data_IF_562295030669
#
_entry.id   IF_562295030669
#
_cell.length_a   1.000
_cell.length_b   1.000
_cell.length_c   1.000
_cell.angle_alpha   90.00
_cell.angle_beta   90.00
_cell.angle_gamma   90.00
#
_symmetry.space_group_name_H-M   'P 1'
#
loop_
_entity.id
_entity.type
_entity.pdbx_description
1 polymer ?
#
# COMPACT_ATOMS: atom_id res chain seq x y z
N UNK A 1 12.07 3.76 3.89
CA UNK A 1 12.04 3.03 5.23
C UNK A 1 13.95 2.53 5.58
N UNK A 2 14.35 2.86 6.69
CA UNK A 2 15.95 2.32 6.52
C UNK A 2 15.68 0.31 6.96
N UNK A 3 16.79 0.19 6.88
CA UNK A 3 16.99 -1.28 6.85
C UNK A 3 15.79 -2.56 6.18
N UNK A 4 15.02 -1.99 4.82
CA UNK A 4 13.62 -2.60 4.99
C UNK A 4 14.20 -3.83 4.44
N UNK A 5 15.36 -4.05 3.93
CA UNK A 5 15.70 -5.92 3.58
C UNK A 5 15.93 -6.90 4.77
N UNK A 6 16.27 -6.01 6.06
CA UNK A 6 16.49 -7.23 6.69
C UNK A 6 15.19 -7.37 7.77
N UNK A 7 14.97 -8.56 8.29
CA UNK A 7 14.28 -8.50 9.39
C UNK A 7 14.29 -7.79 10.57
N UNK A 8 13.27 -6.43 10.85
CA UNK A 8 13.57 -5.83 12.14
C UNK A 8 12.80 -6.44 12.83
N UNK A 9 11.48 -6.66 12.52
CA UNK A 9 10.47 -6.83 13.35
C UNK A 9 9.57 -8.43 12.87
N UNK A 10 9.16 -9.31 13.28
CA UNK A 10 8.45 -10.51 13.15
C UNK A 10 9.51 -11.17 12.76
N UNK A 11 9.01 -11.99 11.06
CA UNK A 11 9.81 -13.13 10.94
C UNK A 11 10.44 -12.87 9.01
N UNK A 12 9.80 -11.43 8.44
CA UNK A 12 9.39 -11.25 7.25
C UNK A 12 9.88 -9.59 7.13
N UNK A 13 11.18 -9.35 6.60
CA UNK A 13 12.06 -8.47 5.87
C UNK A 13 10.74 -7.31 5.37
N UNK A 14 10.58 -6.01 5.67
CA UNK A 14 9.87 -5.00 5.14
C UNK A 14 9.16 -4.89 3.51
N UNK A 15 10.99 -5.48 3.11
CA UNK A 15 10.93 -5.11 1.33
C UNK A 15 10.47 -6.77 0.51
N UNK A 16 10.30 -7.96 1.61
CA UNK A 16 9.54 -9.25 1.07
C UNK A 16 8.57 -9.19 1.63
N UNK A 17 7.89 -8.55 2.38
CA UNK A 17 6.62 -8.44 2.58
C UNK A 17 5.89 -7.11 1.23
N UNK A 18 6.23 -6.19 1.34
CA UNK A 18 6.05 -5.83 -0.15
C UNK A 18 5.80 -6.15 -1.24
N UNK A 19 7.34 -6.85 -1.36
CA UNK A 19 7.39 -7.46 -3.18
C UNK A 19 6.35 -9.05 -2.98
N UNK A 20 5.85 -9.27 -2.21
CA UNK A 20 4.76 -10.66 -1.48
C UNK A 20 3.39 -10.25 -2.26
N UNK A 21 3.47 -8.94 -1.29
CA UNK A 21 1.97 -7.98 -2.02
C UNK A 21 1.99 -7.91 -3.07
N UNK A 22 2.21 -7.03 -3.66
CA UNK A 22 2.43 -6.07 -4.71
C UNK A 22 2.53 -7.28 -6.00
N UNK A 23 3.03 -8.45 -5.48
CA UNK A 23 3.09 -9.65 -6.80
C UNK A 23 1.27 -9.80 -7.25
N UNK A 24 1.14 -10.06 -5.65
CA UNK A 24 0.11 -10.57 -5.32
C UNK A 24 -1.65 -9.37 -6.21
N UNK A 25 -0.84 -8.69 -6.18
CA UNK A 25 -2.11 -7.27 -6.14
C UNK A 25 -1.92 -7.28 -8.11
N UNK A 26 -0.36 -7.28 -8.13
CA UNK A 26 -0.26 -7.15 -9.67
C UNK A 26 -1.38 -8.39 -10.82
N UNK A 27 -1.36 -9.74 -10.05
CA UNK A 27 -1.82 -10.60 -10.64
C UNK A 27 -3.39 -10.69 -10.38
N UNK A 28 -3.64 -9.97 -9.15
CA UNK A 28 -5.33 -9.71 -9.51
C UNK A 28 -5.94 -8.75 -10.41
N UNK A 29 -4.68 -7.72 -10.70
CA UNK A 29 -5.57 -6.53 -11.82
C UNK A 29 -5.32 -6.87 -13.00
N UNK A 30 -4.27 -7.88 -13.24
CA UNK A 30 -4.31 -8.62 -14.52
C UNK A 30 -5.23 -9.93 -14.72
N UNK A 31 -5.81 -10.16 -13.42
CA UNK A 31 -7.55 -10.76 -14.29
C UNK A 31 -8.35 -10.63 -13.86
N UNK A 32 -8.76 -9.26 -13.55
CA UNK A 32 -9.51 -8.23 -13.57
C UNK A 32 -9.83 -6.70 -14.37
N UNK A 33 -9.32 -6.93 -15.74
CA UNK A 33 -8.87 -5.51 -16.56
C UNK A 33 -9.93 -4.77 -16.11
N UNK A 34 -9.99 -3.95 -16.19
CA UNK A 34 -10.98 -2.42 -16.22
C UNK A 34 -11.97 -2.35 -15.16
N UNK A 35 -11.42 -3.50 -13.96
CA UNK A 35 -12.70 -3.75 -13.17
C UNK A 35 -11.81 -2.72 -12.15
N UNK A 36 -12.66 -1.97 -10.81
CA UNK A 36 -12.55 -1.36 -9.49
C UNK A 36 -11.85 -2.28 -8.52
N UNK A 37 -10.84 -2.57 -7.73
CA UNK A 37 -10.37 -3.64 -7.07
C UNK A 37 -10.09 -3.14 -5.31
N UNK A 38 -11.11 -3.71 -4.63
CA UNK A 38 -10.85 -3.48 -3.08
C UNK A 38 -9.80 -4.35 -2.66
N UNK A 39 -9.09 -3.65 -1.98
CA UNK A 39 -8.39 -4.16 -1.20
C UNK A 39 -7.87 -3.86 0.60
N UNK A 40 -8.23 -4.49 1.32
CA UNK A 40 -8.14 -4.47 2.74
C UNK A 40 -6.76 -5.36 3.19
N UNK A 41 -6.30 -4.23 3.68
CA UNK A 41 -4.67 -4.90 4.59
C UNK A 41 -4.55 -3.99 5.80
N UNK A 42 -3.14 -3.71 5.78
CA UNK A 42 -2.42 -3.18 7.20
C UNK A 42 -1.77 -1.82 6.80
N UNK A 43 -1.92 -1.13 7.37
CA UNK A 43 -1.39 0.47 7.19
C UNK A 43 0.20 0.87 6.71
N UNK A 44 0.95 -0.62 6.92
CA UNK A 44 2.09 -0.74 7.18
C UNK A 44 2.84 -1.06 5.71
N UNK A 45 1.62 -1.93 5.06
CA UNK A 45 1.86 -2.74 3.83
C UNK A 45 1.33 -1.40 3.09
N UNK A 46 0.04 -1.19 3.11
CA UNK A 46 -0.30 0.37 2.61
C UNK A 46 0.55 1.40 2.35
N UNK A 47 1.36 1.76 3.22
CA UNK A 47 2.44 2.83 3.27
C UNK A 47 3.50 2.33 2.21
N UNK A 48 4.16 1.19 2.40
CA UNK A 48 5.07 0.40 1.39
C UNK A 48 4.61 0.09 0.47
N UNK A 49 3.64 -0.03 0.21
CA UNK A 49 2.96 0.03 -1.58
C UNK A 49 2.54 1.20 -2.15
N UNK A 50 2.24 2.20 -1.76
CA UNK A 50 2.21 3.58 -2.44
C UNK A 50 3.29 4.36 -2.54
N UNK A 51 4.36 4.40 -1.57
CA UNK A 51 6.00 4.35 -1.67
C UNK A 51 6.47 3.66 -3.38
N UNK A 52 6.16 2.42 -3.10
CA UNK A 52 6.46 1.80 -4.23
C UNK A 52 6.09 2.09 -6.06
N UNK A 53 4.62 1.94 -5.84
CA UNK A 53 4.03 2.73 -6.58
C UNK A 53 4.12 4.12 -6.86
N UNK A 54 4.30 5.22 -6.46
CA UNK A 54 4.08 6.45 -6.11
C UNK A 54 4.92 7.83 -6.11
N UNK A 55 5.96 6.98 -5.40
CA UNK A 55 7.08 7.55 -4.79
C UNK A 55 6.96 7.76 -3.80
N UNK A 56 5.63 8.13 -2.85
CA UNK A 56 5.51 9.11 -1.38
C UNK A 56 5.88 8.43 -0.63
N UNK A 57 6.44 9.07 0.63
CA UNK A 57 7.15 8.47 1.76
C UNK A 57 6.23 7.64 2.53
N UNK A 58 7.04 6.21 2.74
CA UNK A 58 6.45 5.37 3.59
C UNK A 58 5.88 5.87 4.78
N UNK A 59 7.24 6.35 5.64
CA UNK A 59 6.68 6.71 6.85
C UNK A 59 5.59 7.91 7.21
N UNK A 60 5.95 8.98 6.51
CA UNK A 60 4.89 9.92 6.26
C UNK A 60 3.62 9.47 6.69
N UNK A 61 3.73 8.78 5.50
CA UNK A 61 2.03 8.06 5.06
C UNK A 61 1.32 7.12 5.63
N UNK A 62 2.71 6.29 6.75
CA UNK A 62 2.08 5.33 7.49
C UNK A 62 1.33 6.37 8.88
N UNK A 63 2.63 7.09 9.64
CA UNK A 63 2.35 7.95 10.18
C UNK A 63 1.13 8.57 10.62
N UNK A 64 0.82 9.32 9.43
CA UNK A 64 -0.90 9.53 9.02
C UNK A 64 -2.08 9.08 9.37
N UNK A 65 -2.11 7.82 8.96
CA UNK A 65 -3.11 6.80 9.24
C UNK A 65 -3.79 6.86 10.46
N UNK A 66 -5.25 7.66 10.64
CA UNK A 66 -5.69 7.53 11.86
C UNK A 66 -6.58 6.04 11.53
N UNK A 67 -7.04 5.57 11.05
CA UNK A 67 -8.10 4.19 10.86
C UNK A 67 -9.61 4.69 11.10
N UNK A 68 -10.13 4.59 10.29
CA UNK A 68 -10.53 3.61 8.91
C UNK A 68 -9.56 4.36 8.08
N UNK A 69 -9.08 4.32 7.27
CA UNK A 69 -8.29 4.78 6.43
C UNK A 69 -8.50 4.47 4.62
N UNK A 70 -8.22 5.12 3.74
CA UNK A 70 -8.05 4.50 2.15
C UNK A 70 -7.18 5.47 1.03
N UNK A 71 -6.79 4.71 0.30
CA UNK A 71 -6.00 4.95 -1.09
C UNK A 71 -6.43 4.34 -2.35
N UNK A 72 -6.92 5.29 -3.25
CA UNK A 72 -6.95 5.34 -4.41
C UNK A 72 -6.01 5.52 -5.25
N UNK A 73 -5.57 4.44 -6.06
CA UNK A 73 -4.59 4.49 -6.77
C UNK A 73 -4.71 4.03 -8.10
N UNK A 74 -4.41 5.06 -9.19
CA UNK A 74 -5.24 5.29 -10.68
C UNK A 74 -4.48 3.50 -11.39
N UNK A 75 -5.58 2.94 -12.35
CA UNK A 75 -4.99 1.58 -13.40
C UNK A 75 -3.76 2.91 -14.14
N UNK A 76 -3.25 1.88 -15.02
CA UNK A 76 -1.77 2.61 -15.66
C UNK A 76 -0.97 3.49 -15.20
N UNK A 77 -0.20 3.46 -14.48
CA UNK A 77 0.86 4.54 -14.67
C UNK A 77 0.93 4.35 -13.08
N UNK A 78 -0.29 3.82 -12.42
CA UNK A 78 -0.08 4.11 -11.24
C UNK A 78 0.13 5.06 -9.91
N UNK A 79 -0.68 6.14 -10.21
CA UNK A 79 -0.69 7.18 -9.43
C UNK A 79 -1.30 7.04 -8.29
N UNK A 80 -1.23 8.01 -7.02
CA UNK A 80 -2.31 8.52 -6.05
C UNK A 80 -3.40 9.66 -6.26
N UNK A 81 -4.22 8.57 -6.25
CA UNK A 81 -5.23 9.73 -6.79
C UNK A 81 -6.55 10.46 -5.84
N UNK A 82 -6.20 9.86 -4.59
CA UNK A 82 -6.78 10.15 -3.14
C UNK A 82 -6.13 9.13 -2.25
N UNK A 83 -6.00 10.09 -1.43
CA UNK A 83 -5.21 9.38 -0.03
C UNK A 83 -6.03 10.11 1.36
N UNK A 84 -7.30 9.31 1.82
CA UNK A 84 -8.10 9.78 3.14
C UNK A 84 -6.95 8.81 4.36
N UNK A 85 -7.08 9.57 5.49
CA UNK A 85 -5.91 9.46 6.23
C UNK A 85 -6.58 9.05 7.55
N UNK A 86 -8.48 9.43 7.32
CA UNK A 86 -8.72 9.16 8.27
C UNK A 86 -10.31 8.88 7.47
N UNK A 87 -11.41 7.98 7.80
CA UNK A 87 -13.02 8.30 7.41
C UNK A 87 -13.46 9.27 8.31
N UNK A 88 -14.83 9.77 7.92
CA UNK A 88 -15.83 10.72 8.79
C UNK A 88 -16.90 9.74 8.88
N UNK A 89 -16.61 8.70 9.37
CA UNK A 89 -17.39 7.90 10.04
C UNK A 89 -18.59 8.36 11.56
N UNK A 90 -19.97 8.60 10.68
CA UNK A 90 -20.62 9.12 11.72
C UNK A 90 -21.44 8.56 12.81
#
# INVERSE_FOLDING_TARGET
MKDAEHVIFGEEAFNAARIRFTTALDALIAAHPGESLGVVTHGTIMAMVLTHWTGVDAYSTWAALEMPAFAVVSGPGRHLVEFKPALDVP
#
